data_IF_530861356761
#
_entry.id   IF_530861356761
#
_cell.length_a   1.000
_cell.length_b   1.000
_cell.length_c   1.000
_cell.angle_alpha   90.00
_cell.angle_beta   90.00
_cell.angle_gamma   90.00
#
_symmetry.space_group_name_H-M   'P 1'
#
loop_
_entity.id
_entity.type
_entity.pdbx_description
1 polymer ?
#
# COMPACT_ATOMS: atom_id res chain seq x y z
N UNK A 1 12.32 7.84 19.23
CA UNK A 1 12.87 7.80 17.50
C UNK A 1 14.16 6.35 17.29
N UNK A 2 15.10 6.77 18.35
CA UNK A 2 16.38 6.13 18.09
C UNK A 2 15.66 4.39 18.02
N UNK A 3 15.22 3.84 19.26
CA UNK A 3 14.97 2.76 20.05
C UNK A 3 13.98 2.11 18.88
N UNK A 4 12.88 3.09 18.62
CA UNK A 4 12.25 2.18 17.56
C UNK A 4 12.60 2.16 16.19
N UNK A 5 13.51 3.34 15.42
CA UNK A 5 13.96 2.87 14.13
C UNK A 5 14.64 1.58 14.39
N UNK A 6 15.57 1.26 15.57
CA UNK A 6 16.77 0.50 15.87
C UNK A 6 15.98 -0.88 15.97
N UNK A 7 14.62 -0.70 16.25
CA UNK A 7 14.09 -2.21 16.09
C UNK A 7 13.15 -2.49 14.72
N UNK A 8 13.25 -1.66 13.93
CA UNK A 8 12.18 -1.89 13.10
C UNK A 8 13.47 -2.57 11.86
N UNK A 9 14.44 -2.12 12.23
CA UNK A 9 15.64 -2.54 11.44
C UNK A 9 16.33 -4.27 12.00
N UNK A 10 16.27 -4.28 13.16
CA UNK A 10 16.47 -5.45 14.08
C UNK A 10 15.83 -6.92 13.20
N UNK A 11 16.45 -7.40 12.46
CA UNK A 11 16.48 -9.19 11.82
C UNK A 11 15.04 -9.90 13.08
N UNK A 12 16.00 -9.23 14.56
CA UNK A 12 14.63 -10.43 15.35
C UNK A 12 13.33 -9.87 15.74
N UNK A 13 12.97 -8.55 15.10
CA UNK A 13 11.56 -8.12 14.51
C UNK A 13 10.44 -8.65 13.93
N UNK A 14 11.89 -8.99 12.53
CA UNK A 14 11.08 -9.39 11.80
C UNK A 14 10.36 -8.99 10.56
N UNK A 15 10.18 -6.90 10.56
CA UNK A 15 9.20 -5.92 10.49
C UNK A 15 9.23 -6.41 8.91
N UNK A 16 8.28 -6.14 8.13
CA UNK A 16 7.89 -6.22 6.64
C UNK A 16 8.12 -5.04 6.09
N UNK A 17 8.29 -3.60 7.04
CA UNK A 17 8.68 -2.10 6.71
C UNK A 17 9.95 -2.48 6.85
N UNK A 18 11.08 -3.22 7.47
CA UNK A 18 12.31 -2.54 7.52
C UNK A 18 12.86 -1.85 6.53
N UNK A 19 12.53 -2.71 5.14
CA UNK A 19 13.28 -1.62 3.88
C UNK A 19 12.93 -0.12 3.84
N UNK A 20 11.78 0.08 4.27
CA UNK A 20 11.73 1.64 4.54
C UNK A 20 12.85 2.66 5.13
N UNK A 21 13.97 1.71 5.99
CA UNK A 21 15.12 2.32 6.48
C UNK A 21 16.14 2.29 5.38
N UNK A 22 16.49 1.18 5.14
CA UNK A 22 17.41 0.84 3.61
C UNK A 22 17.22 1.40 2.50
N UNK A 23 16.62 1.11 1.64
CA UNK A 23 16.28 0.89 0.49
C UNK A 23 15.27 2.27 0.29
N UNK A 24 14.65 2.92 0.82
CA UNK A 24 13.65 3.88 0.46
C UNK A 24 14.50 5.01 1.29
N UNK A 25 14.96 4.66 2.95
CA UNK A 25 15.23 5.81 3.31
C UNK A 25 17.00 6.06 3.32
N UNK A 26 17.54 5.30 2.76
CA UNK A 26 19.10 5.34 2.70
C UNK A 26 19.85 5.74 3.86
N UNK A 27 19.04 5.29 5.41
CA UNK A 27 19.80 5.12 6.30
C UNK A 27 20.98 4.48 6.73
N UNK A 28 22.03 5.52 7.19
CA UNK A 28 23.58 4.11 6.94
C UNK A 28 23.55 3.39 7.93
N UNK A 29 24.16 2.27 7.38
CA UNK A 29 24.08 0.85 7.81
C UNK A 29 22.48 -0.35 8.06
N UNK A 30 21.26 0.52 7.68
CA UNK A 30 20.17 -0.11 7.28
C UNK A 30 20.29 -1.47 6.90
N UNK A 31 20.74 -1.56 5.65
CA UNK A 31 20.81 -2.67 5.59
C UNK A 31 21.56 -3.51 5.09
N UNK A 32 22.91 -3.30 6.33
CA UNK A 32 24.16 -4.49 6.79
C UNK A 32 23.25 -5.05 8.08
N UNK A 33 22.17 -3.97 8.73
CA UNK A 33 21.69 -4.60 9.84
C UNK A 33 20.62 -5.33 9.92
N UNK A 34 20.05 -4.76 8.55
CA UNK A 34 18.24 -5.83 8.29
C UNK A 34 19.45 -7.58 7.68
N UNK A 35 20.27 -7.66 7.15
CA UNK A 35 21.38 -8.80 6.68
C UNK A 35 21.61 -9.81 7.86
N UNK A 36 21.65 -8.88 9.06
CA UNK A 36 22.37 -9.63 10.76
C UNK A 36 24.04 -9.49 10.39
N UNK A 37 24.79 -8.29 9.37
CA UNK A 37 26.04 -8.19 9.70
C UNK A 37 26.65 -7.01 10.47
N UNK A 38 25.82 -6.20 10.93
CA UNK A 38 25.91 -5.50 12.01
C UNK A 38 25.32 -5.14 13.12
N UNK A 39 25.53 -4.68 14.25
CA UNK A 39 24.57 -4.52 15.44
C UNK A 39 23.45 -3.26 15.02
N UNK A 40 22.31 -3.62 15.76
CA UNK A 40 21.10 -2.31 15.76
C UNK A 40 21.75 -1.10 15.77
N UNK A 41 22.45 -0.97 16.92
CA UNK A 41 23.38 0.27 17.41
C UNK A 41 24.18 1.07 16.57
N UNK A 42 24.56 0.40 15.20
CA UNK A 42 25.37 1.16 14.44
C UNK A 42 24.48 1.92 13.38
N UNK A 43 23.01 1.64 13.67
CA UNK A 43 22.15 2.13 12.55
C UNK A 43 22.79 4.20 12.95
N UNK A 44 22.29 4.52 11.33
CA UNK A 44 22.68 6.05 11.23
C UNK A 44 22.05 6.58 12.16
N UNK A 45 21.78 6.70 13.04
CA UNK A 45 20.38 7.30 13.60
C UNK A 45 21.01 7.85 15.61
N UNK A 46 20.79 8.66 15.77
CA UNK A 46 21.84 9.31 17.05
C UNK A 46 20.62 10.64 17.70
N UNK A 47 20.42 10.36 18.74
CA UNK A 47 20.03 11.36 19.61
C UNK A 47 20.89 12.33 20.09
N UNK A 48 21.38 13.79 19.73
CA UNK A 48 22.10 14.67 20.40
C UNK A 48 22.21 14.78 21.56
N UNK A 49 20.45 15.31 21.95
CA UNK A 49 20.36 15.33 23.06
C UNK A 49 19.22 15.38 23.83
N UNK A 50 18.31 15.88 24.19
CA UNK A 50 16.09 15.66 24.57
C UNK A 50 15.79 15.86 23.36
N UNK A 51 15.65 16.50 22.39
CA UNK A 51 15.09 17.36 21.15
C UNK A 51 15.83 17.68 19.88
N UNK A 52 16.92 17.10 19.83
CA UNK A 52 17.60 16.82 18.43
C UNK A 52 18.17 15.53 17.98
N UNK A 53 17.38 14.97 16.90
CA UNK A 53 18.12 13.57 16.29
C UNK A 53 18.59 13.89 14.78
N UNK A 54 19.77 13.57 15.29
CA UNK A 54 20.40 13.35 13.90
C UNK A 54 20.66 12.43 12.97
N UNK A 55 20.42 12.10 11.58
CA UNK A 55 19.81 11.20 11.12
C UNK A 55 20.92 11.09 9.74
N UNK A 56 22.03 10.19 9.79
CA UNK A 56 22.85 9.95 8.21
C UNK A 56 22.58 8.86 7.42
N UNK A 57 22.49 9.50 5.60
CA UNK A 57 21.98 8.77 4.99
C UNK A 57 23.25 8.62 4.29
N UNK A 58 23.33 7.51 3.03
CA UNK A 58 24.01 7.04 2.33
C UNK A 58 24.37 7.68 1.33
N UNK A 59 23.03 8.47 0.83
CA UNK A 59 23.14 9.47 -0.17
C UNK A 59 22.24 10.74 0.15
N UNK A 60 22.04 11.56 -0.49
CA UNK A 60 21.18 12.61 -0.14
C UNK A 60 19.61 12.00 -0.92
N UNK A 61 18.75 12.52 -0.18
CA UNK A 61 17.53 11.59 -0.39
C UNK A 61 16.41 13.03 -0.29
N UNK A 62 15.95 13.82 -1.23
CA UNK A 62 15.31 14.74 -1.39
C UNK A 62 13.62 14.70 -0.97
N UNK A 63 12.97 13.47 -1.01
CA UNK A 63 11.99 13.13 -0.30
C UNK A 63 11.75 12.64 1.42
N UNK A 64 12.93 12.76 1.86
CA UNK A 64 13.85 11.70 3.50
C UNK A 64 12.46 12.42 4.63
N UNK A 65 12.46 13.58 4.75
CA UNK A 65 11.08 14.27 4.92
C UNK A 65 9.43 13.67 5.42
N UNK A 66 9.46 13.22 3.87
CA UNK A 66 8.10 12.95 3.56
C UNK A 66 8.02 11.46 4.18
N UNK A 67 9.10 10.91 4.19
CA UNK A 67 8.98 9.13 5.13
C UNK A 67 8.37 9.31 6.20
N UNK A 68 8.41 10.30 7.17
CA UNK A 68 7.94 10.71 8.63
C UNK A 68 6.35 10.20 8.72
N UNK A 69 5.84 10.56 7.68
CA UNK A 69 4.27 9.96 7.48
C UNK A 69 4.30 8.56 8.03
N UNK A 70 5.72 7.84 7.41
CA UNK A 70 5.05 6.06 7.05
C UNK A 70 5.10 5.86 8.69
N UNK A 71 4.29 5.08 9.56
CA UNK A 71 4.48 4.31 10.56
C UNK A 71 5.89 3.86 10.94
N UNK A 72 6.64 3.32 10.37
CA UNK A 72 7.74 2.84 10.65
C UNK A 72 9.01 3.68 11.17
N UNK A 73 8.93 5.00 10.70
CA UNK A 73 9.51 5.67 11.30
C UNK A 73 9.05 6.62 12.43
N UNK A 74 7.46 6.05 12.97
CA UNK A 74 6.96 6.81 14.10
C UNK A 74 7.95 6.38 15.25
N UNK A 75 8.11 6.86 16.72
CA UNK A 75 8.49 6.85 17.81
C UNK A 75 7.72 5.44 18.33
N UNK A 76 8.66 5.05 19.21
CA UNK A 76 7.83 3.45 19.96
C UNK A 76 9.10 4.27 21.21
N UNK A 77 8.32 4.10 22.46
CA UNK A 77 8.86 4.00 23.95
C UNK A 77 9.41 3.31 24.20
N UNK A 78 10.66 3.55 24.68
CA UNK A 78 10.92 1.91 25.29
C UNK A 78 11.13 0.99 26.66
N UNK A 79 10.82 2.40 27.24
CA UNK A 79 10.77 2.06 28.34
C UNK A 79 8.85 1.25 28.99
N UNK A 80 8.05 1.71 27.90
CA UNK A 80 6.61 0.88 27.78
C UNK A 80 6.89 -0.43 26.82
N UNK A 81 7.31 -0.13 25.87
CA UNK A 81 7.89 -1.55 25.43
C UNK A 81 7.97 -2.61 25.89
N UNK A 82 8.94 -2.47 26.77
CA UNK A 82 10.00 -3.66 27.99
C UNK A 82 8.54 -4.09 28.71
N UNK A 83 7.90 -3.15 28.85
CA UNK A 83 6.48 -4.12 29.78
C UNK A 83 5.44 -4.80 29.40
N UNK A 84 5.84 -5.04 27.66
CA UNK A 84 4.59 -5.40 27.00
C UNK A 84 5.47 -6.60 25.72
N UNK A 85 6.70 -5.99 25.61
CA UNK A 85 6.96 -7.21 24.66
C UNK A 85 6.56 -7.37 23.63
N UNK A 86 5.72 -9.12 24.11
CA UNK A 86 5.23 -9.92 22.85
C UNK A 86 4.11 -9.27 22.41
N UNK A 87 3.43 -8.83 23.60
CA UNK A 87 1.78 -7.93 23.46
C UNK A 87 2.10 -6.89 22.78
N UNK A 88 3.31 -5.74 22.85
CA UNK A 88 2.85 -4.55 22.18
C UNK A 88 1.99 -4.57 21.28
N UNK A 89 1.15 -3.76 20.86
CA UNK A 89 0.50 -3.09 20.26
C UNK A 89 -0.97 -4.58 20.03
N UNK A 90 -1.01 -5.32 20.33
CA UNK A 90 -2.15 -5.96 20.45
C UNK A 90 -3.41 -5.54 21.20
N UNK A 91 -3.47 -4.94 21.93
CA UNK A 91 -4.66 -4.13 22.40
C UNK A 91 -4.25 -2.98 23.20
N UNK A 92 -5.44 -2.47 23.77
CA UNK A 92 -5.14 -0.61 24.38
C UNK A 92 -4.31 -0.55 25.33
N UNK A 93 -4.06 -1.84 26.33
CA UNK A 93 -3.26 -1.82 27.48
C UNK A 93 -1.72 -1.88 27.25
N UNK A 94 -1.76 -2.19 25.86
CA UNK A 94 -0.02 -2.53 24.93
C UNK A 94 0.52 -1.40 23.90
N UNK A 95 -0.26 -0.16 23.65
CA UNK A 95 -0.27 0.49 22.98
C UNK A 95 -0.44 2.04 23.46
N UNK A 96 0.80 2.72 23.48
CA UNK A 96 0.62 4.23 23.45
C UNK A 96 0.77 5.17 22.24
N UNK A 97 -0.64 6.00 22.52
CA UNK A 97 -1.20 6.92 21.69
C UNK A 97 -0.43 8.45 21.90
N UNK A 98 0.04 8.93 20.82
CA UNK A 98 -0.08 10.55 20.71
C UNK A 98 -0.74 11.51 19.73
N UNK A 99 -1.74 10.82 19.06
CA UNK A 99 -2.62 10.71 17.98
C UNK A 99 -3.33 11.65 18.76
N UNK A 100 -4.38 12.40 18.05
CA UNK A 100 -5.78 12.52 18.27
C UNK A 100 -6.51 11.63 18.90
N UNK A 101 -6.67 10.48 18.94
CA UNK A 101 -7.57 9.32 19.38
C UNK A 101 -6.72 7.99 20.10
N UNK A 102 -7.44 8.11 21.25
CA UNK A 102 -6.65 6.46 21.65
C UNK A 102 -7.61 5.35 21.86
N UNK A 103 -6.79 4.45 21.31
CA UNK A 103 -7.93 3.09 21.87
C UNK A 103 -8.00 2.57 22.77
N UNK A 104 -9.12 2.53 23.11
CA UNK A 104 -9.99 2.34 24.48
C UNK A 104 -10.72 0.69 24.37
N UNK A 105 -10.89 0.40 23.38
CA UNK A 105 -12.21 -1.22 23.55
C UNK A 105 -11.68 -1.75 22.35
N UNK A 106 -10.66 -2.82 22.70
CA UNK A 106 -10.56 -3.53 20.84
C UNK A 106 -9.85 -5.08 21.56
N UNK A 107 -10.20 -5.93 20.88
CA UNK A 107 -9.59 -7.06 21.56
C UNK A 107 -9.24 -8.13 19.41
N UNK A 108 -8.34 -8.58 19.53
CA UNK A 108 -7.71 -9.72 18.54
C UNK A 108 -8.69 -10.10 18.12
N UNK A 109 -9.49 -10.16 16.44
CA UNK A 109 -10.46 -10.77 15.97
C UNK A 109 -12.12 -9.92 16.45
N UNK A 110 -11.68 -8.64 17.01
CA UNK A 110 -13.35 -8.02 17.35
C UNK A 110 -14.19 -7.88 16.11
N UNK A 111 -15.54 -7.68 16.45
CA UNK A 111 -16.14 -6.75 14.90
C UNK A 111 -16.56 -6.02 15.48
N UNK A 112 -16.02 -4.95 16.15
CA UNK A 112 -16.42 -3.88 16.94
C UNK A 112 -14.93 -3.16 17.79
N UNK A 113 -15.00 -2.30 17.98
CA UNK A 113 -13.99 -1.25 18.72
C UNK A 113 -14.20 0.27 18.56
N UNK A 114 -13.53 0.93 19.55
CA UNK A 114 -13.48 1.99 19.69
C UNK A 114 -12.27 2.63 20.03
N UNK A 115 -12.25 4.24 19.61
CA UNK A 115 -11.09 4.99 19.90
C UNK A 115 -11.73 6.12 20.22
N UNK A 116 -11.25 6.71 21.78
CA UNK A 116 -11.83 7.96 22.37
C UNK A 116 -10.82 9.30 21.71
N UNK A 117 -11.59 10.58 22.02
CA UNK A 117 -10.50 11.56 21.97
C UNK A 117 -9.29 11.90 23.22
N UNK A 118 -8.38 11.87 22.34
CA UNK A 118 -6.44 11.70 23.50
C UNK A 118 -7.12 13.89 23.78
N UNK A 119 -7.48 13.99 25.63
CA UNK A 119 -6.86 15.07 25.96
C UNK A 119 -5.69 15.64 25.45
N UNK A 120 -4.54 14.84 25.68
CA UNK A 120 -3.31 15.08 25.65
C UNK A 120 -2.47 15.26 24.57
N UNK A 121 -3.30 15.28 22.51
CA UNK A 121 -3.20 15.58 22.30
C UNK A 121 -2.59 16.79 21.47
N UNK A 122 -0.94 17.15 20.75
CA UNK A 122 -1.12 18.58 20.83
C UNK A 122 -2.13 19.30 20.29
N UNK A 123 -2.93 19.20 19.53
CA UNK A 123 -3.86 19.75 19.17
C UNK A 123 -5.17 19.76 19.17
N UNK A 124 -5.54 18.99 20.61
CA UNK A 124 -6.62 18.65 21.40
C UNK A 124 -8.08 19.40 21.06
N UNK A 125 -7.59 20.79 20.83
CA UNK A 125 -8.53 21.75 20.87
C UNK A 125 -9.27 21.78 19.26
N UNK A 126 -9.01 21.57 18.15
CA UNK A 126 -9.31 21.34 17.16
C UNK A 126 -9.83 20.02 16.56
N UNK A 127 -9.90 19.37 17.26
CA UNK A 127 -10.81 17.83 17.39
C UNK A 127 -11.63 18.12 17.80
N UNK A 128 -12.65 17.91 16.52
CA UNK A 128 -14.38 18.15 17.12
C UNK A 128 -15.44 16.83 17.86
N UNK A 129 -14.84 15.79 17.31
CA UNK A 129 -15.48 14.68 17.52
C UNK A 129 -14.62 13.78 18.89
N UNK A 130 -15.63 13.41 20.11
CA UNK A 130 -15.50 12.53 21.52
C UNK A 130 -14.63 11.28 20.87
N UNK A 131 -15.05 10.64 19.90
CA UNK A 131 -15.06 9.09 19.78
C UNK A 131 -15.29 8.94 18.38
N UNK A 132 -14.76 7.63 17.80
CA UNK A 132 -14.95 7.09 16.76
C UNK A 132 -15.37 5.77 16.73
N UNK A 133 -16.41 4.95 16.50
CA UNK A 133 -16.93 3.95 16.76
C UNK A 133 -16.87 3.38 15.18
N UNK A 134 -16.13 1.53 15.87
CA UNK A 134 -15.65 1.23 14.42
C UNK A 134 -16.70 -0.15 14.18
N UNK A 135 -17.41 -0.90 12.82
CA UNK A 135 -18.20 -2.01 13.05
C UNK A 135 -16.93 -2.85 11.62
N UNK A 136 -16.70 -3.63 11.46
CA UNK A 136 -15.67 -4.63 11.04
C UNK A 136 -16.98 -5.55 10.31
N UNK A 137 -17.90 -4.97 8.97
CA UNK A 137 -18.84 -5.62 8.23
C UNK A 137 -18.21 -5.82 7.10
N UNK A 138 -17.99 -7.33 7.10
CA UNK A 138 -17.67 -8.15 5.62
C UNK A 138 -18.12 -7.94 4.36
N UNK A 139 -19.96 -7.76 4.54
CA UNK A 139 -20.81 -8.07 3.40
C UNK A 139 -20.93 -6.38 3.49
N UNK A 140 -20.14 -5.94 1.94
CA UNK A 140 -20.11 -4.33 1.92
C UNK A 140 -21.89 -3.99 1.27
N UNK A 141 -22.44 -5.36 0.96
CA UNK A 141 -24.27 -4.55 0.63
C UNK A 141 -24.60 -4.00 2.13
N UNK A 142 -24.44 -4.98 3.09
CA UNK A 142 -25.15 -4.94 4.41
C UNK A 142 -24.22 -3.41 5.02
N UNK A 143 -23.28 -3.40 4.58
CA UNK A 143 -22.78 -1.82 5.40
C UNK A 143 -23.22 -0.85 4.51
N UNK A 144 -23.43 -1.12 3.25
CA UNK A 144 -24.29 0.36 2.77
C UNK A 144 -25.82 0.11 3.14
N UNK A 145 -26.42 -0.58 3.69
CA UNK A 145 -27.83 -0.91 4.21
C UNK A 145 -27.52 0.03 5.47
N UNK A 146 -26.66 -0.43 6.35
CA UNK A 146 -26.09 0.07 7.99
C UNK A 146 -25.66 1.48 7.62
N UNK A 147 -25.17 2.17 6.79
CA UNK A 147 -24.98 3.71 6.16
C UNK A 147 -26.49 4.29 5.77
N UNK A 148 -27.22 3.55 5.00
CA UNK A 148 -28.83 4.23 4.43
C UNK A 148 -29.54 4.07 5.99
N UNK A 149 -29.33 3.45 6.60
CA UNK A 149 -30.05 3.41 7.77
C UNK A 149 -29.93 4.38 9.08
N UNK A 150 -28.54 4.85 8.87
CA UNK A 150 -28.12 5.68 10.07
C UNK A 150 -27.72 5.28 11.22
N UNK A 151 -27.42 4.09 10.29
CA UNK A 151 -26.35 3.48 11.83
C UNK A 151 -24.87 3.04 11.77
N UNK A 152 -24.31 3.58 10.57
CA UNK A 152 -23.47 4.37 10.35
C UNK A 152 -23.04 5.88 9.63
N UNK A 153 -22.27 6.45 10.09
CA UNK A 153 -22.01 7.81 9.72
C UNK A 153 -20.97 7.81 8.00
N UNK A 154 -20.01 6.24 7.82
CA UNK A 154 -19.44 6.31 6.92
C UNK A 154 -19.30 5.16 6.28
N UNK A 155 -19.21 4.94 5.10
CA UNK A 155 -19.03 3.12 4.82
C UNK A 155 -18.04 3.52 3.71
N UNK A 156 -17.06 2.34 3.31
CA UNK A 156 -16.69 1.99 1.99
C UNK A 156 -17.16 1.56 1.33
N UNK A 157 -17.25 1.64 -0.26
CA UNK A 157 -18.12 0.59 -1.33
C UNK A 157 -16.74 0.18 -2.13
N UNK A 158 -17.59 -0.78 -2.83
CA UNK A 158 -16.92 -1.27 -3.85
C UNK A 158 -17.73 -1.54 -5.28
N UNK A 159 -17.42 -1.36 -6.44
CA UNK A 159 -17.86 -0.94 -7.71
C UNK A 159 -19.20 -1.25 -8.02
N UNK A 160 -19.64 -2.09 -7.57
CA UNK A 160 -21.08 -2.80 -7.97
C UNK A 160 -22.00 -1.83 -6.50
N UNK A 161 -21.75 -1.08 -5.56
CA UNK A 161 -22.37 -0.17 -4.79
C UNK A 161 -22.36 0.81 -5.62
N UNK A 162 -20.96 1.81 -5.93
CA UNK A 162 -20.83 3.15 -6.64
C UNK A 162 -22.20 3.69 -7.94
N UNK A 163 -22.53 2.02 -8.72
CA UNK A 163 -23.62 2.59 -9.55
C UNK A 163 -25.14 2.81 -9.08
N UNK A 164 -25.14 2.58 -7.77
CA UNK A 164 -26.44 2.90 -6.69
C UNK A 164 -26.22 4.44 -6.38
N UNK A 165 -25.15 4.60 -5.75
CA UNK A 165 -25.01 5.71 -5.01
C UNK A 165 -24.08 7.01 -5.35
N UNK A 166 -23.56 6.90 -7.10
CA UNK A 166 -22.69 7.67 -7.71
C UNK A 166 -23.28 8.94 -8.03
N UNK A 167 -25.13 9.07 -7.98
CA UNK A 167 -25.54 10.66 -7.84
C UNK A 167 -25.77 11.05 -6.92
N UNK A 168 -25.73 10.87 -5.36
CA UNK A 168 -25.70 10.45 -4.28
C UNK A 168 -25.05 11.89 -3.67
N UNK A 169 -25.35 12.89 -3.74
CA UNK A 169 -24.84 14.36 -2.92
C UNK A 169 -23.55 14.02 -1.79
N UNK A 170 -23.63 13.26 -0.84
CA UNK A 170 -22.90 12.13 0.04
C UNK A 170 -21.72 11.45 -0.22
N UNK A 171 -22.21 11.29 -1.61
CA UNK A 171 -20.77 10.14 -2.41
C UNK A 171 -19.93 10.86 -2.83
N UNK A 172 -18.57 10.33 -2.43
CA UNK A 172 -17.06 10.96 -2.65
C UNK A 172 -16.12 9.65 -2.94
N UNK A 173 -15.46 10.40 -4.17
CA UNK A 173 -14.48 9.21 -4.96
C UNK A 173 -13.25 10.01 -4.48
N UNK A 174 -12.05 9.15 -4.43
CA UNK A 174 -10.70 9.77 -3.40
C UNK A 174 -9.95 9.15 -4.25
N UNK A 175 -8.68 9.63 -5.31
CA UNK A 175 -7.59 8.81 -5.53
C UNK A 175 -6.04 8.13 -4.62
N UNK A 176 -6.30 6.86 -4.16
CA UNK A 176 -5.88 6.48 -3.25
C UNK A 176 -4.54 6.54 -3.44
N UNK A 177 -3.52 6.73 -4.21
CA UNK A 177 -2.43 6.87 -4.94
C UNK A 177 -1.72 5.39 -5.16
N UNK A 178 -2.34 4.46 -5.11
CA UNK A 178 -1.57 2.96 -5.81
C UNK A 178 -1.91 2.63 -6.88
N UNK A 179 -0.86 2.09 -7.47
CA UNK A 179 -0.77 1.34 -8.71
C UNK A 179 -0.80 -0.26 -8.22
N UNK A 180 -2.10 -0.50 -9.00
CA UNK A 180 -1.87 -2.41 -9.13
C UNK A 180 -1.04 -2.77 -10.00
N UNK A 181 -0.41 -3.72 -10.30
CA UNK A 181 0.25 -4.48 -11.35
C UNK A 181 0.51 -5.85 -10.86
N UNK A 182 0.60 -6.83 -12.21
CA UNK A 182 0.85 -7.87 -12.01
C UNK A 182 2.84 -7.86 -12.38
N UNK A 183 3.01 -8.88 -11.33
CA UNK A 183 4.12 -8.87 -11.25
C UNK A 183 5.17 -10.43 -11.66
N UNK A 184 5.89 -10.50 -12.85
CA UNK A 184 6.51 -11.87 -13.04
C UNK A 184 7.70 -12.16 -12.25
N UNK A 185 7.34 -13.47 -11.85
CA UNK A 185 8.38 -13.95 -10.93
C UNK A 185 9.37 -14.47 -11.61
N UNK A 186 10.31 -14.17 -12.27
CA UNK A 186 10.99 -14.70 -13.46
C UNK A 186 12.41 -15.37 -12.99
N UNK A 187 12.69 -15.12 -11.21
CA UNK A 187 13.63 -15.85 -10.95
C UNK A 187 13.05 -17.27 -10.44
N UNK A 188 12.10 -17.78 -10.33
CA UNK A 188 11.30 -19.09 -9.74
C UNK A 188 10.43 -19.35 -11.44
N UNK A 189 10.04 -18.51 -12.30
CA UNK A 189 9.56 -18.88 -13.63
C UNK A 189 10.20 -18.97 -14.16
N UNK A 190 11.32 -19.49 -15.25
CA UNK A 190 12.44 -18.58 -16.13
C UNK A 190 11.84 -18.12 -17.65
N UNK A 191 10.79 -18.75 -18.21
CA UNK A 191 9.93 -18.42 -18.88
C UNK A 191 9.26 -17.06 -19.43
N UNK A 192 9.39 -16.81 -17.74
CA UNK A 192 9.10 -14.95 -17.80
C UNK A 192 10.17 -13.96 -17.67
N UNK A 193 11.20 -14.65 -17.68
CA UNK A 193 12.68 -13.79 -18.31
C UNK A 193 12.54 -13.50 -19.64
N UNK A 194 11.91 -14.38 -20.67
CA UNK A 194 11.68 -13.82 -21.69
C UNK A 194 11.29 -12.73 -21.94
N UNK A 195 11.45 -11.43 -22.90
CA UNK A 195 10.99 -10.35 -23.36
C UNK A 195 9.70 -10.17 -24.21
N UNK A 196 9.56 -10.92 -25.09
CA UNK A 196 8.62 -11.15 -25.73
C UNK A 196 6.98 -11.82 -25.20
N UNK A 197 7.50 -12.95 -24.38
CA UNK A 197 6.24 -13.70 -23.54
C UNK A 197 6.10 -12.25 -22.37
N UNK A 198 6.57 -11.61 -21.74
CA UNK A 198 6.14 -10.51 -20.85
C UNK A 198 5.68 -9.57 -21.68
N UNK A 199 6.16 -8.88 -23.09
CA UNK A 199 5.16 -8.22 -23.70
C UNK A 199 4.05 -8.72 -24.33
N UNK A 200 3.74 -9.84 -24.51
CA UNK A 200 2.20 -10.86 -24.66
C UNK A 200 1.57 -10.52 -23.76
N UNK A 201 1.58 -10.69 -22.73
CA UNK A 201 1.14 -10.54 -21.44
C UNK A 201 0.55 -9.27 -21.74
N UNK A 202 1.54 -8.01 -21.41
CA UNK A 202 1.31 -7.00 -21.42
C UNK A 202 -0.04 -6.33 -22.35
N UNK A 203 0.62 -6.58 -23.77
CA UNK A 203 -0.77 -6.15 -25.03
C UNK A 203 -2.37 -6.79 -25.10
N UNK A 204 -1.82 -8.47 -24.54
CA UNK A 204 -3.43 -9.08 -23.93
C UNK A 204 -4.06 -8.19 -22.84
N UNK A 205 -3.26 -7.49 -21.82
CA UNK A 205 -4.80 -7.01 -20.83
C UNK A 205 -5.20 -5.97 -21.47
N UNK A 206 -6.79 -5.87 -21.56
CA UNK A 206 -7.03 -4.78 -21.87
C UNK A 206 -7.83 -4.33 -20.41
N UNK A 207 -7.38 -2.80 -20.15
CA UNK A 207 -7.27 -2.02 -19.12
C UNK A 207 -8.50 -1.75 -18.42
N UNK A 208 -8.91 -1.04 -19.73
CA UNK A 208 -10.21 -0.47 -20.19
C UNK A 208 -11.28 -0.79 -19.24
N UNK A 209 -11.38 -2.12 -19.70
CA UNK A 209 -12.21 -3.41 -19.26
C UNK A 209 -11.89 -4.08 -17.98
N UNK A 210 -11.27 -3.95 -17.68
CA UNK A 210 -10.80 -4.17 -16.25
C UNK A 210 -11.36 -3.13 -15.34
N UNK A 211 -10.87 -2.15 -15.43
CA UNK A 211 -11.37 -0.70 -14.77
C UNK A 211 -13.02 -0.37 -15.21
N UNK A 212 -13.13 -0.87 -16.29
CA UNK A 212 -14.76 0.08 -16.17
C UNK A 212 -16.03 -1.11 -16.42
N UNK A 213 -15.30 -1.90 -16.48
CA UNK A 213 -16.89 -3.01 -16.34
C UNK A 213 -16.92 -4.44 -15.16
N UNK A 214 -15.17 -4.21 -14.49
CA UNK A 214 -15.12 -4.90 -13.39
C UNK A 214 -14.51 -4.26 -12.22
N UNK A 215 -14.27 -3.44 -12.22
CA UNK A 215 -13.83 -2.57 -10.53
C UNK A 215 -15.14 -1.92 -10.69
N UNK A 216 -15.31 -0.84 -11.36
CA UNK A 216 -15.95 0.16 -11.84
C UNK A 216 -16.27 1.36 -9.90
N UNK A 217 -14.80 1.15 -9.70
CA UNK A 217 -14.32 1.73 -8.44
C UNK A 217 -13.93 3.37 -8.46
N UNK A 218 -13.74 3.72 -9.27
CA UNK A 218 -13.37 5.25 -10.00
C UNK A 218 -11.85 4.82 -10.37
N UNK A 219 -11.21 3.46 -10.26
CA UNK A 219 -9.96 2.81 -11.21
C UNK A 219 -9.49 3.21 -12.01
N UNK A 220 -8.99 3.52 -12.42
CA UNK A 220 -8.32 4.17 -13.79
C UNK A 220 -7.07 3.07 -15.05
N UNK A 221 -7.22 2.67 -16.22
CA UNK A 221 -6.21 2.19 -16.79
C UNK A 221 -4.93 2.98 -16.70
N UNK A 222 -3.52 2.54 -16.06
CA UNK A 222 -2.39 3.26 -16.04
C UNK A 222 -1.47 2.39 -16.92
N UNK A 223 -0.79 3.75 -17.57
CA UNK A 223 0.32 2.89 -18.41
C UNK A 223 1.88 3.27 -18.11
N UNK A 224 1.77 4.14 -16.73
CA UNK A 224 3.23 4.39 -15.89
C UNK A 224 3.18 3.94 -14.99
N UNK A 225 4.37 4.01 -14.68
CA UNK A 225 4.40 3.24 -12.66
C UNK A 225 4.48 4.79 -12.17
N UNK A 226 4.22 6.07 -12.45
CA UNK A 226 3.54 6.81 -11.64
C UNK A 226 2.06 6.97 -12.02
N UNK A 227 1.04 7.01 -11.12
CA UNK A 227 -0.28 7.37 -11.38
C UNK A 227 -0.66 8.58 -11.64
N UNK A 228 -1.99 9.17 -12.39
CA UNK A 228 -2.01 10.38 -12.30
C UNK A 228 -2.58 10.77 -11.19
N UNK A 229 -2.10 12.64 -10.48
CA UNK A 229 -2.65 12.99 -9.27
C UNK A 229 -1.71 12.41 -8.24
N UNK A 230 -0.50 11.80 -8.43
CA UNK A 230 0.22 11.57 -7.66
C UNK A 230 1.00 12.23 -7.51
N UNK A 231 2.01 12.68 -8.35
CA UNK A 231 3.51 13.26 -7.96
C UNK A 231 3.12 14.61 -8.96
N UNK A 232 3.38 15.72 -8.34
CA UNK A 232 3.72 16.95 -8.89
C UNK A 232 5.34 17.11 -9.85
N UNK A 233 5.12 17.55 -11.03
CA UNK A 233 6.31 17.64 -12.01
C UNK A 233 6.71 19.31 -11.55
N UNK A 234 8.24 19.96 -12.08
CA UNK A 234 9.12 20.74 -11.98
C UNK A 234 8.05 21.93 -12.25
N UNK A 235 6.95 21.54 -13.24
CA UNK A 235 6.63 23.13 -13.75
C UNK A 235 4.88 23.35 -12.99
N UNK A 236 4.87 22.39 -11.75
CA UNK A 236 3.43 22.74 -11.20
C UNK A 236 2.23 21.68 -11.84
N UNK A 237 2.40 21.38 -13.02
CA UNK A 237 1.52 20.28 -13.69
C UNK A 237 1.91 18.64 -13.03
N UNK A 238 0.72 18.18 -13.32
CA UNK A 238 0.59 16.85 -12.83
C UNK A 238 2.23 15.99 -13.83
N UNK A 239 2.36 15.36 -13.13
CA UNK A 239 3.66 14.32 -13.52
C UNK A 239 3.66 13.57 -14.65
N UNK A 240 2.41 13.03 -14.60
CA UNK A 240 2.06 12.21 -15.24
C UNK A 240 0.33 12.17 -16.25
N UNK A 241 0.26 13.54 -16.16
CA UNK A 241 -1.17 13.87 -16.90
C UNK A 241 -1.28 13.61 -18.12
N UNK A 242 -0.12 13.32 -18.98
CA UNK A 242 -0.07 12.79 -20.28
C UNK A 242 0.64 11.57 -20.50
N UNK A 243 -0.30 10.12 -20.38
CA UNK A 243 0.19 9.03 -20.40
C UNK A 243 -0.11 8.23 -21.96
N UNK A 244 -0.47 9.05 -22.59
CA UNK A 244 -0.54 8.62 -23.76
C UNK A 244 0.48 8.27 -24.72
N UNK A 245 1.94 8.72 -24.59
CA UNK A 245 3.04 8.67 -25.25
C UNK A 245 3.57 7.48 -24.73
N UNK A 246 2.68 6.87 -23.09
CA UNK A 246 3.64 5.51 -23.14
C UNK A 246 2.36 4.32 -23.64
N UNK A 247 1.15 4.84 -24.15
CA UNK A 247 0.41 3.88 -24.57
C UNK A 247 1.05 2.71 -25.35
N UNK A 248 1.59 3.49 -26.73
CA UNK A 248 1.92 2.78 -27.74
C UNK A 248 3.14 1.37 -27.33
N UNK A 249 3.54 1.28 -25.83
CA UNK A 249 4.36 0.12 -25.16
C UNK A 249 3.62 -0.76 -24.42
N UNK A 250 2.39 -0.37 -24.14
CA UNK A 250 1.79 -1.41 -22.97
C UNK A 250 -0.09 -1.37 -23.44
N UNK A 251 -0.79 -0.69 -24.27
CA UNK A 251 -1.93 -0.66 -24.26
C UNK A 251 -2.45 -1.67 -24.86
N UNK A 252 -3.85 -2.18 -24.64
CA UNK A 252 -3.92 -3.63 -25.28
C UNK A 252 -4.14 -3.54 -27.02
N UNK A 253 -3.72 -4.55 -27.29
CA UNK A 253 -3.18 -4.53 -28.42
C UNK A 253 -2.86 -6.29 -29.03
N UNK A 254 -4.71 -6.92 -29.48
CA UNK A 254 -4.27 -8.40 -29.64
C UNK A 254 -3.70 -9.06 -30.23
N UNK A 255 -3.24 -8.29 -31.32
CA UNK A 255 -2.63 -9.01 -32.92
C UNK A 255 -1.32 -8.48 -32.04
N UNK A 256 -0.45 -7.37 -31.70
CA UNK A 256 0.53 -7.87 -31.12
C UNK A 256 0.41 -8.57 -30.10
N UNK A 257 -0.77 -8.88 -29.29
CA UNK A 257 0.05 -10.16 -28.19
C UNK A 257 0.27 -11.54 -28.59
N UNK A 258 -0.40 -11.38 -29.46
CA UNK A 258 -0.67 -12.78 -30.48
C UNK A 258 1.21 -12.62 -31.42
N UNK A 259 1.59 -12.07 -31.72
CA UNK A 259 2.34 -11.73 -32.54
C UNK A 259 3.84 -12.03 -31.43
N UNK A 260 4.23 -11.58 -30.51
CA UNK A 260 5.12 -11.52 -29.46
C UNK A 260 5.04 -12.83 -28.84
N UNK A 261 3.70 -13.37 -28.74
CA UNK A 261 3.35 -14.67 -28.32
C UNK A 261 3.98 -15.72 -28.96
N UNK A 262 3.99 -15.74 -30.26
CA UNK A 262 4.20 -16.37 -31.39
C UNK A 262 5.74 -16.79 -31.76
N UNK A 263 6.36 -15.53 -31.08
CA UNK A 263 8.16 -15.09 -30.90
C UNK A 263 8.82 -15.36 -29.61
N UNK A 264 7.81 -15.71 -28.81
CA UNK A 264 8.78 -16.53 -27.37
C UNK A 264 8.31 -17.68 -27.58
N UNK A 265 7.09 -18.49 -28.25
CA UNK A 265 7.04 -20.11 -28.84
C UNK A 265 8.28 -20.33 -29.16
N UNK A 266 8.85 -19.29 -30.01
CA UNK A 266 9.60 -19.73 -30.99
C UNK A 266 11.12 -19.57 -30.68
N UNK A 267 11.62 -18.49 -29.37
CA UNK A 267 13.00 -18.50 -28.79
C UNK A 267 12.72 -19.25 -27.68
N UNK A 268 11.19 -20.06 -27.17
CA UNK A 268 12.27 -20.81 -25.95
C UNK A 268 11.54 -22.14 -26.00
N UNK A 269 11.42 -22.35 -27.60
CA UNK A 269 10.74 -24.00 -27.96
C UNK A 269 9.64 -24.71 -27.68
N UNK A 270 8.60 -23.95 -27.26
CA UNK A 270 7.63 -24.36 -26.40
C UNK A 270 6.36 -24.00 -27.26
N UNK A 271 5.27 -25.12 -27.55
CA UNK A 271 3.92 -24.62 -27.93
C UNK A 271 3.19 -24.17 -27.45
N UNK A 272 3.13 -23.81 -25.76
CA UNK A 272 2.37 -23.27 -25.28
C UNK A 272 3.10 -22.82 -23.59
N UNK A 273 2.63 -22.06 -22.49
CA UNK A 273 2.71 -21.68 -21.38
C UNK A 273 1.63 -21.85 -20.53
N UNK A 274 1.63 -21.91 -19.24
CA UNK A 274 0.73 -22.39 -18.37
C UNK A 274 1.46 -21.58 -16.94
N UNK A 275 0.75 -20.89 -16.28
CA UNK A 275 0.97 -20.24 -15.26
C UNK A 275 0.29 -20.03 -14.20
N UNK A 276 0.53 -19.83 -12.64
CA UNK A 276 -0.55 -19.52 -11.63
C UNK A 276 -0.26 -18.23 -11.51
N UNK A 277 -1.23 -17.65 -11.52
CA UNK A 277 -1.40 -16.24 -10.58
C UNK A 277 -1.91 -16.21 -9.46
N UNK A 278 -1.32 -15.49 -8.54
CA UNK A 278 -1.17 -15.53 -7.19
C UNK A 278 -2.17 -14.15 -6.68
N UNK A 279 -3.29 -13.85 -6.35
CA UNK A 279 -3.87 -12.85 -5.77
C UNK A 279 -4.34 -13.39 -4.86
N UNK A 280 -4.47 -11.59 -4.11
CA UNK A 280 -5.31 -11.81 -2.65
C UNK A 280 -7.07 -12.49 -2.78
N UNK A 281 -7.58 -12.76 -1.30
CA UNK A 281 -8.95 -13.81 -1.16
C UNK A 281 -10.01 -12.61 -1.53
N UNK A 282 -9.59 -11.24 -1.33
CA UNK A 282 -10.56 -10.09 -1.79
C UNK A 282 -11.67 -10.41 -3.14
N UNK A 283 -13.04 -10.14 -3.16
CA UNK A 283 -13.88 -10.41 -4.24
C UNK A 283 -12.93 -9.37 -5.72
N UNK A 284 -12.34 -8.04 -5.60
CA UNK A 284 -11.95 -7.66 -6.51
C UNK A 284 -10.58 -8.15 -6.94
N UNK A 285 -9.34 -8.33 -6.25
CA UNK A 285 -8.50 -9.35 -6.74
C UNK A 285 -8.96 -10.36 -7.98
N UNK A 286 -10.05 -10.95 -7.54
CA UNK A 286 -9.95 -12.53 -7.81
C UNK A 286 -10.93 -11.98 -9.23
N UNK A 287 -12.18 -11.48 -8.63
CA UNK A 287 -12.41 -10.87 -10.04
C UNK A 287 -11.56 -10.56 -11.10
N UNK A 288 -10.54 -9.78 -11.24
CA UNK A 288 -9.33 -9.15 -11.98
C UNK A 288 -9.14 -10.42 -12.32
N UNK A 289 -8.63 -11.29 -12.01
CA UNK A 289 -7.88 -12.59 -12.04
C UNK A 289 -8.27 -13.33 -12.96
N UNK A 290 -9.91 -13.48 -12.63
CA UNK A 290 -10.69 -14.16 -13.56
C UNK A 290 -10.72 -13.44 -14.87
N UNK A 291 -11.13 -12.29 -15.24
CA UNK A 291 -10.73 -11.28 -16.26
C UNK A 291 -9.45 -11.78 -17.27
N UNK A 292 -8.39 -11.89 -16.43
CA UNK A 292 -6.81 -11.79 -16.90
C UNK A 292 -6.65 -13.10 -17.54
N UNK A 293 -7.03 -13.95 -16.47
CA UNK A 293 -7.05 -15.50 -17.19
C UNK A 293 -7.98 -15.60 -18.36
N UNK A 294 -9.13 -15.13 -19.01
CA UNK A 294 -9.83 -15.00 -19.86
C UNK A 294 -9.67 -14.03 -21.29
N UNK A 295 -8.46 -13.39 -21.19
CA UNK A 295 -8.06 -12.68 -21.88
C UNK A 295 -6.55 -13.14 -22.53
#
# INVERSE_FOLDING_TARGET
FVFGWQRAVDPATASEYSYMLSDIGQVVNAAEIIAGEKPVTDLGVTAVDDKTLEVQLNVPVSYFLSLMYFPTFYPVNEAFYNTCKDTFGTSPDTVLSNGAFKLTDYQPAATAFTLEKNPDYYDAGKIALDGLAYQVIKDSQQALMSYQTGALDMTLLNGEQVDQVKDDPEFTSVGAGYLWYISPNIGSVPELANENLRKAITFALDRDAITGDVLKDGSAPCYTVVPPQFATGPDGSDFSADQTKFAEFCAYDADKAKEYYEQAKSELGKDSFTFNMVVDADDAPQKVAQVVKEQ
#
